data_IF_761319421826
#
_entry.id   IF_761319421826
#
_cell.length_a   1.000
_cell.length_b   1.000
_cell.length_c   1.000
_cell.angle_alpha   90.00
_cell.angle_beta   90.00
_cell.angle_gamma   90.00
#
_symmetry.space_group_name_H-M   'P 1'
#
loop_
_entity.id
_entity.type
_entity.pdbx_description
1 polymer ?
#
# COMPACT_ATOMS: atom_id res chain seq x y z
N UNK A 1 -10.56 -12.42 -19.53
CA UNK A 1 -9.40 -11.69 -19.40
C UNK A 1 -8.46 -12.64 -18.22
N UNK A 2 -7.86 -13.62 -18.66
CA UNK A 2 -7.04 -14.20 -17.28
C UNK A 2 -5.80 -13.37 -16.76
N UNK A 3 -5.96 -13.42 -15.24
CA UNK A 3 -4.81 -12.90 -14.97
C UNK A 3 -3.40 -13.36 -15.14
N UNK A 4 -2.75 -12.85 -15.33
CA UNK A 4 -1.55 -13.17 -15.49
C UNK A 4 -0.83 -13.87 -14.31
N UNK A 5 -0.35 -14.99 -14.06
CA UNK A 5 0.24 -15.39 -12.64
C UNK A 5 1.12 -14.57 -12.22
N UNK A 6 1.25 -13.93 -11.60
CA UNK A 6 1.98 -13.00 -11.01
C UNK A 6 3.29 -14.13 -10.48
N UNK A 7 4.57 -13.90 -11.47
CA UNK A 7 5.69 -14.43 -10.88
C UNK A 7 6.48 -14.23 -9.69
N UNK A 8 6.62 -15.05 -8.67
CA UNK A 8 7.30 -14.72 -7.43
C UNK A 8 8.50 -13.75 -7.58
N UNK A 9 8.53 -12.78 -6.27
CA UNK A 9 9.87 -11.96 -6.51
C UNK A 9 11.15 -13.07 -6.05
N UNK A 10 11.06 -14.22 -6.00
CA UNK A 10 12.73 -15.06 -6.18
C UNK A 10 12.31 -15.72 -7.44
N UNK A 11 11.39 -15.40 -8.47
CA UNK A 11 11.47 -16.27 -9.77
C UNK A 11 12.05 -14.98 -10.92
N UNK A 12 11.46 -13.82 -10.37
CA UNK A 12 11.94 -12.20 -10.87
C UNK A 12 13.30 -11.70 -10.47
N UNK A 13 13.95 -12.74 -9.29
CA UNK A 13 15.12 -12.24 -8.88
C UNK A 13 16.14 -13.61 -9.64
N UNK A 14 15.52 -14.48 -9.70
CA UNK A 14 16.45 -15.31 -10.49
C UNK A 14 16.30 -14.70 -11.97
N UNK A 15 15.80 -14.34 -12.92
CA UNK A 15 15.78 -13.92 -13.85
C UNK A 15 16.60 -12.89 -14.06
N UNK A 16 16.93 -11.95 -13.14
CA UNK A 16 17.81 -11.32 -13.39
C UNK A 16 19.33 -10.96 -13.09
N UNK A 17 19.14 -12.51 -12.04
CA UNK A 17 20.53 -12.74 -11.96
C UNK A 17 21.51 -13.57 -13.35
N UNK A 18 20.28 -14.60 -13.49
CA UNK A 18 20.70 -14.92 -14.91
C UNK A 18 20.93 -14.11 -15.61
N UNK A 19 20.45 -13.48 -16.36
CA UNK A 19 20.87 -12.34 -17.64
C UNK A 19 21.74 -10.94 -17.13
N UNK A 20 22.23 -10.95 -15.62
CA UNK A 20 23.23 -10.31 -15.49
C UNK A 20 25.20 -11.31 -15.47
N UNK A 21 24.16 -12.54 -15.36
CA UNK A 21 25.61 -13.91 -15.51
C UNK A 21 25.32 -13.64 -17.54
N UNK A 22 24.91 -13.46 -18.26
CA UNK A 22 25.14 -13.44 -19.75
C UNK A 22 24.16 -14.76 -20.41
N UNK A 23 23.40 -15.53 -19.37
CA UNK A 23 22.84 -16.55 -19.40
C UNK A 23 21.80 -16.38 -20.88
N UNK A 24 21.81 -17.13 -21.79
CA UNK A 24 20.40 -16.71 -23.01
C UNK A 24 18.46 -16.74 -22.51
N UNK A 25 17.75 -15.98 -23.15
CA UNK A 25 16.43 -15.35 -22.21
C UNK A 25 15.24 -17.09 -22.73
N UNK A 26 15.98 -17.97 -23.54
CA UNK A 26 14.97 -19.00 -23.61
C UNK A 26 15.82 -20.00 -22.51
N UNK A 27 16.88 -20.13 -22.19
CA UNK A 27 17.19 -21.16 -21.01
C UNK A 27 16.79 -20.12 -20.02
N UNK A 28 16.99 -19.60 -19.37
CA UNK A 28 15.89 -18.87 -18.49
C UNK A 28 14.71 -19.23 -18.06
N UNK A 29 14.28 -18.60 -19.39
CA UNK A 29 12.35 -18.95 -19.49
C UNK A 29 12.23 -20.25 -19.43
N UNK A 30 13.08 -21.30 -19.88
CA UNK A 30 13.06 -22.73 -19.72
C UNK A 30 12.82 -23.39 -17.84
N UNK A 31 14.19 -22.73 -17.54
CA UNK A 31 14.73 -23.21 -16.23
C UNK A 31 13.28 -22.80 -15.31
N UNK A 32 12.63 -21.18 -15.57
CA UNK A 32 11.69 -20.90 -14.58
C UNK A 32 10.19 -21.45 -14.94
N UNK A 33 9.91 -21.36 -16.27
CA UNK A 33 8.64 -22.24 -16.19
C UNK A 33 8.30 -21.18 -16.93
N UNK A 34 8.31 -20.27 -17.56
CA UNK A 34 7.83 -19.13 -17.86
C UNK A 34 8.23 -18.81 -19.54
N UNK A 35 7.21 -17.50 -19.61
CA UNK A 35 7.30 -16.94 -21.46
C UNK A 35 8.39 -16.29 -21.60
N UNK A 36 9.02 -16.75 -22.87
CA UNK A 36 10.79 -16.10 -23.20
C UNK A 36 10.04 -14.07 -23.08
N UNK A 37 9.11 -13.71 -23.21
CA UNK A 37 8.30 -12.33 -22.79
C UNK A 37 8.30 -11.53 -21.59
N UNK A 38 8.25 -12.62 -21.07
CA UNK A 38 8.12 -12.09 -19.35
C UNK A 38 9.62 -12.12 -18.71
N UNK A 39 10.74 -13.28 -19.00
CA UNK A 39 11.88 -12.85 -18.98
C UNK A 39 12.24 -11.05 -19.95
N UNK A 40 12.04 -10.76 -20.74
CA UNK A 40 12.24 -9.64 -21.24
C UNK A 40 11.61 -8.74 -20.60
N UNK A 41 10.29 -8.63 -20.52
CA UNK A 41 9.88 -7.81 -19.25
C UNK A 41 10.19 -7.26 -18.29
N UNK A 42 10.49 -8.31 -17.42
CA UNK A 42 11.23 -7.99 -16.41
C UNK A 42 12.61 -7.36 -16.30
N UNK A 43 13.30 -7.86 -17.29
CA UNK A 43 14.70 -7.50 -16.88
C UNK A 43 14.48 -5.87 -17.74
N UNK A 44 13.53 -5.55 -18.86
CA UNK A 44 13.66 -4.03 -19.23
C UNK A 44 13.10 -3.06 -17.81
N UNK A 45 11.89 -3.80 -16.97
CA UNK A 45 11.44 -3.51 -15.57
C UNK A 45 12.74 -2.99 -14.69
N UNK A 46 13.66 -4.30 -14.78
CA UNK A 46 15.13 -3.88 -14.07
C UNK A 46 15.63 -2.71 -14.54
N UNK A 47 15.96 -2.89 -15.34
CA UNK A 47 16.80 -1.58 -16.32
C UNK A 47 16.49 -0.64 -15.77
N UNK A 48 15.21 -0.51 -15.84
CA UNK A 48 14.33 1.08 -15.93
C UNK A 48 13.81 1.67 -14.70
N UNK A 49 13.36 1.14 -13.72
CA UNK A 49 12.94 1.10 -12.18
C UNK A 49 14.41 0.19 -10.59
N UNK A 50 15.08 -0.40 -11.17
CA UNK A 50 15.98 -1.01 -10.60
C UNK A 50 15.57 -2.04 -9.45
N UNK A 51 14.62 -2.12 -9.36
CA UNK A 51 13.40 -3.08 -8.75
C UNK A 51 13.40 -4.41 -9.51
N UNK A 52 13.55 -5.40 -8.54
CA UNK A 52 12.52 -6.62 -9.49
C UNK A 52 11.12 -7.10 -8.51
N UNK A 53 10.98 -6.37 -7.92
CA UNK A 53 9.31 -6.47 -7.01
C UNK A 53 8.51 -5.93 -8.11
N UNK A 54 7.28 -6.75 -8.13
CA UNK A 54 6.31 -6.89 -8.64
C UNK A 54 5.58 -5.81 -7.77
N UNK A 55 5.58 -4.22 -8.59
CA UNK A 55 4.72 -3.04 -7.88
C UNK A 55 2.96 -3.00 -8.03
N UNK A 56 3.00 -3.65 -7.19
CA UNK A 56 1.54 -3.81 -6.76
C UNK A 56 0.84 -2.79 -6.82
N UNK A 57 0.79 -1.80 -7.55
CA UNK A 57 0.50 -1.16 -7.79
C UNK A 57 -1.32 -0.69 -7.46
N UNK A 58 -2.01 -0.38 -6.72
CA UNK A 58 -3.46 0.11 -5.88
C UNK A 58 -3.59 -1.42 -5.34
N UNK A 59 -2.99 -2.31 -4.49
CA UNK A 59 -3.52 -3.09 -3.26
C UNK A 59 -3.54 -2.70 -2.32
N UNK A 60 -5.26 -2.02 -2.02
CA UNK A 60 -4.99 -1.76 -0.78
C UNK A 60 -7.08 -1.16 -1.21
N UNK A 61 -7.80 -1.43 0.57
CA UNK A 61 -8.85 -1.01 0.51
C UNK A 61 -8.83 0.17 0.44
N UNK A 62 -9.97 0.95 -0.44
CA UNK A 62 -10.07 2.42 -1.11
C UNK A 62 -10.22 3.04 0.61
N UNK A 63 -9.59 3.83 0.98
CA UNK A 63 -10.06 4.80 2.03
C UNK A 63 -11.27 5.29 2.49
N UNK A 64 -11.75 5.10 3.34
CA UNK A 64 -13.15 5.52 3.73
C UNK A 64 -12.95 7.55 3.48
N UNK A 65 -11.90 7.60 3.99
CA UNK A 65 -11.04 8.60 4.43
C UNK A 65 -10.62 9.63 3.33
N UNK A 66 -10.85 10.50 2.58
CA UNK A 66 -9.84 10.71 1.95
C UNK A 66 -9.09 12.04 2.06
N UNK A 67 -8.01 12.73 1.78
CA UNK A 67 -7.08 13.21 2.18
C UNK A 67 -7.65 14.35 2.70
N UNK A 68 -8.48 15.29 2.29
CA UNK A 68 -9.65 16.67 2.86
C UNK A 68 -9.73 16.11 4.35
N UNK A 69 -10.58 15.31 4.46
CA UNK A 69 -11.30 14.70 5.80
C UNK A 69 -10.19 14.43 6.80
N UNK A 70 -8.86 13.55 6.70
CA UNK A 70 -7.98 13.44 6.77
C UNK A 70 -7.23 14.32 7.90
N UNK A 71 -6.83 15.98 6.97
CA UNK A 71 -6.63 16.47 7.62
C UNK A 71 -7.45 17.39 8.79
N UNK A 72 -9.38 17.57 8.20
CA UNK A 72 -10.30 17.95 9.13
C UNK A 72 -10.18 17.25 10.42
N UNK A 73 -10.16 16.09 10.02
CA UNK A 73 -9.72 15.01 11.85
C UNK A 73 -8.73 15.41 12.38
N UNK A 74 -7.34 15.30 11.73
CA UNK A 74 -6.22 15.76 12.42
C UNK A 74 -6.12 17.11 13.19
N UNK A 75 -7.00 18.00 12.52
CA UNK A 75 -6.91 19.44 13.88
C UNK A 75 -8.02 19.23 14.64
N UNK A 76 -9.07 18.31 14.69
CA UNK A 76 -10.14 17.90 15.20
C UNK A 76 -9.46 17.53 16.85
N UNK A 77 -8.56 16.66 16.30
CA UNK A 77 -8.11 15.33 17.47
C UNK A 77 -7.08 16.42 18.06
N UNK A 78 -6.41 17.35 17.32
CA UNK A 78 -5.37 18.48 17.70
C UNK A 78 -6.07 19.19 18.96
N UNK A 79 -7.17 19.96 18.50
CA UNK A 79 -7.99 21.23 19.53
C UNK A 79 -8.55 20.00 20.36
N UNK A 80 -8.79 18.76 20.54
CA UNK A 80 -9.76 18.29 21.28
C UNK A 80 -9.17 16.30 22.08
N UNK A 81 -7.77 17.22 22.92
CA UNK A 81 -6.90 16.62 23.15
C UNK A 81 -7.40 15.46 24.39
N UNK A 82 -8.89 15.70 25.29
CA UNK A 82 -9.69 15.20 26.09
C UNK A 82 -10.94 14.25 25.73
N UNK A 83 -11.27 14.19 24.44
CA UNK A 83 -12.25 14.04 24.25
C UNK A 83 -12.36 12.25 23.65
N UNK A 84 -13.48 11.49 24.10
CA UNK A 84 -13.41 10.70 23.41
C UNK A 84 -13.66 10.26 22.08
N UNK A 85 -13.13 9.29 21.60
CA UNK A 85 -13.34 8.57 19.89
C UNK A 85 -14.70 9.06 19.50
N UNK A 86 -15.45 8.22 20.43
CA UNK A 86 -17.24 8.49 20.02
C UNK A 86 -17.70 9.93 19.69
N UNK A 87 -17.10 10.66 20.55
CA UNK A 87 -17.48 12.53 20.91
C UNK A 87 -16.83 13.13 19.60
N UNK A 88 -15.67 12.57 19.23
CA UNK A 88 -14.87 13.18 18.17
C UNK A 88 -15.42 12.41 16.69
N UNK A 89 -16.30 11.48 16.80
CA UNK A 89 -16.24 10.91 15.16
C UNK A 89 -17.91 11.44 15.62
N UNK A 90 -18.81 11.90 16.45
CA UNK A 90 -19.68 12.59 15.63
C UNK A 90 -19.71 14.20 15.64
N UNK A 91 -18.92 14.49 16.57
CA UNK A 91 -18.27 16.04 15.74
C UNK A 91 -17.25 16.22 14.28
N UNK A 92 -16.97 15.18 14.24
CA UNK A 92 -16.45 14.69 12.59
C UNK A 92 -17.91 14.51 11.85
N UNK A 93 -18.71 14.02 11.67
CA UNK A 93 -19.87 13.25 11.49
C UNK A 93 -20.86 14.43 11.03
N UNK A 94 -20.80 15.69 11.68
CA UNK A 94 -21.46 16.84 12.36
C UNK A 94 -21.08 17.62 11.05
N UNK A 95 -20.08 17.65 9.95
CA UNK A 95 -19.83 18.32 8.87
C UNK A 95 -20.30 17.64 7.29
N UNK A 96 -19.65 18.34 6.16
CA UNK A 96 -19.92 17.50 5.02
C UNK A 96 -19.57 16.62 4.25
N UNK A 97 -18.79 16.13 5.37
CA UNK A 97 -17.98 14.61 5.04
C UNK A 97 -18.58 13.19 5.34
N UNK A 98 -18.11 12.11 4.02
CA UNK A 98 -18.81 11.08 4.51
C UNK A 98 -18.53 10.33 5.90
N UNK A 99 -19.98 9.97 6.62
CA UNK A 99 -20.34 9.63 7.59
C UNK A 99 -18.97 8.43 7.89
N UNK A 100 -18.51 8.31 9.19
CA UNK A 100 -17.30 7.91 9.89
C UNK A 100 -18.02 6.82 10.96
N UNK A 101 -17.76 5.37 10.69
CA UNK A 101 -18.03 4.48 12.26
C UNK A 101 -16.92 4.92 13.41
N UNK A 102 -17.29 4.55 14.83
CA UNK A 102 -16.47 4.50 15.41
C UNK A 102 -15.38 4.22 15.62
N UNK A 103 -15.00 2.69 14.85
CA UNK A 103 -14.12 1.56 14.41
C UNK A 103 -13.22 2.12 13.92
N UNK A 104 -13.74 3.32 12.72
CA UNK A 104 -12.74 3.62 11.49
C UNK A 104 -12.22 5.09 12.30
N UNK A 105 -12.94 5.25 13.40
CA UNK A 105 -12.32 6.94 13.76
C UNK A 105 -11.00 5.99 14.82
N UNK A 106 -11.52 4.59 15.66
CA UNK A 106 -10.92 4.52 16.42
C UNK A 106 -9.39 3.72 16.20
N UNK A 107 -9.34 2.85 14.81
CA UNK A 107 -8.10 2.79 13.94
C UNK A 107 -7.20 3.74 13.59
N UNK A 108 -7.88 5.01 13.14
CA UNK A 108 -7.61 6.15 12.66
C UNK A 108 -6.68 6.84 13.63
N UNK A 109 -7.23 7.32 15.22
CA UNK A 109 -6.73 7.77 15.96
C UNK A 109 -5.25 7.05 16.15
N UNK A 110 -5.39 5.65 15.62
CA UNK A 110 -4.26 5.05 15.91
C UNK A 110 -2.96 5.51 14.88
N UNK A 111 -3.51 5.30 13.81
CA UNK A 111 -2.69 5.63 12.78
C UNK A 111 -1.79 7.24 12.91
N UNK A 112 -2.69 8.36 13.24
CA UNK A 112 -2.06 9.71 13.66
C UNK A 112 -1.26 9.70 14.62
N UNK A 113 -1.97 8.59 15.81
CA UNK A 113 -0.94 8.75 16.99
C UNK A 113 1.23 8.75 16.73
N UNK A 114 0.82 8.17 15.84
CA UNK A 114 2.64 8.38 15.64
C UNK A 114 3.22 9.71 15.46
N UNK A 115 2.15 10.99 15.46
CA UNK A 115 2.86 12.29 15.40
C UNK A 115 2.09 12.98 16.71
N UNK A 116 1.63 12.50 17.71
CA UNK A 116 1.47 13.25 18.35
C UNK A 116 1.29 11.99 19.79
N UNK A 117 1.59 12.30 20.76
CA UNK A 117 1.07 11.41 22.37
C UNK A 117 0.08 11.82 22.71
N UNK A 118 -1.01 10.78 22.23
CA UNK A 118 -2.09 11.21 22.79
C UNK A 118 -1.69 9.97 23.76
N UNK A 119 -2.35 10.22 25.64
CA UNK A 119 -2.49 10.15 26.63
C UNK A 119 -3.58 9.45 26.17
N UNK A 120 -4.13 7.99 26.02
CA UNK A 120 -5.51 7.24 25.72
C UNK A 120 -5.14 5.95 27.64
N UNK A 121 -5.80 6.69 28.26
CA UNK A 121 -6.20 5.62 29.75
C UNK A 121 -7.40 5.43 28.79
N UNK A 122 -7.97 3.93 29.21
CA UNK A 122 -8.87 3.04 29.10
C UNK A 122 -10.07 3.63 27.95
#
# INVERSE_FOLDING_TARGET
>A
MGKAAELSKFDRGQIVMDQRLGTSTTETARLIGCSRSAVVSIHAEWINDGDTSSRRQGVGRPRVIKEKGRRRLSRLVKQNRRLKVAQLTAQYNAGPSASVSEHTGHCWIWDCAADVPFVCLC
#
